data_IF_986059998463
#
_entry.id   IF_986059998463
#
_cell.length_a   1.000
_cell.length_b   1.000
_cell.length_c   1.000
_cell.angle_alpha   90.00
_cell.angle_beta   90.00
_cell.angle_gamma   90.00
#
_symmetry.space_group_name_H-M   'P 1'
#
loop_
_entity.id
_entity.type
_entity.pdbx_description
1 polymer ?
#
# COMPACT_ATOMS: atom_id res chain seq x y z
N UNK A 1 23.27 -1.95 5.80
CA UNK A 1 22.40 -0.74 5.69
C UNK A 1 21.17 -0.57 4.26
N UNK A 2 20.08 -0.20 4.69
CA UNK A 2 18.90 -0.12 3.78
C UNK A 2 19.05 1.53 3.36
N UNK A 3 19.50 1.43 1.56
CA UNK A 3 19.44 2.68 1.36
C UNK A 3 17.92 3.85 2.07
N UNK A 4 18.65 4.90 2.06
CA UNK A 4 17.43 5.92 2.30
C UNK A 4 16.66 6.51 1.65
N UNK A 5 14.86 5.82 2.13
CA UNK A 5 14.05 5.74 0.75
C UNK A 5 13.74 7.13 0.58
N UNK A 6 13.35 7.67 -0.50
CA UNK A 6 12.99 8.90 -0.83
C UNK A 6 11.66 9.11 -0.77
N UNK A 7 11.39 10.29 0.47
CA UNK A 7 10.16 11.15 0.60
C UNK A 7 9.76 11.64 -0.38
N UNK A 8 8.38 10.90 -1.29
CA UNK A 8 7.41 12.03 -2.35
C UNK A 8 6.57 12.97 -1.87
N UNK A 9 6.51 13.80 -2.35
CA UNK A 9 5.43 14.77 -2.37
C UNK A 9 3.91 14.04 -2.42
N UNK A 10 2.81 14.77 -1.82
CA UNK A 10 1.67 14.18 -2.36
C UNK A 10 1.40 14.68 -3.78
N UNK A 11 1.91 15.55 -4.16
CA UNK A 11 1.31 15.57 -5.73
C UNK A 11 2.06 14.23 -6.56
N UNK A 12 3.57 14.03 -5.99
CA UNK A 12 4.11 13.28 -7.11
C UNK A 12 4.30 11.91 -6.54
N UNK A 13 2.98 11.40 -5.78
CA UNK A 13 2.98 10.13 -5.17
C UNK A 13 1.34 9.96 -6.03
N UNK A 14 0.71 11.17 -5.98
CA UNK A 14 -0.38 10.95 -7.16
C UNK A 14 -0.01 11.11 -8.56
N UNK A 15 0.87 11.67 -8.86
CA UNK A 15 1.47 11.28 -10.55
C UNK A 15 1.02 10.36 -11.58
N UNK A 16 1.61 9.17 -10.42
CA UNK A 16 1.45 8.45 -11.43
C UNK A 16 0.11 7.44 -11.23
N UNK A 17 -0.97 8.33 -10.25
CA UNK A 17 -2.49 7.06 -10.38
C UNK A 17 -3.22 8.18 -11.32
N UNK A 18 -2.62 9.57 -11.44
CA UNK A 18 -3.48 9.98 -12.92
C UNK A 18 -2.69 9.47 -13.96
N UNK A 19 -1.95 9.04 -14.24
CA UNK A 19 -1.42 8.31 -15.72
C UNK A 19 -2.25 7.30 -15.35
N UNK A 20 -2.62 6.18 -14.66
CA UNK A 20 -3.21 4.99 -14.86
C UNK A 20 -4.52 4.71 -15.79
N UNK A 21 -4.32 4.64 -16.86
CA UNK A 21 -4.96 4.29 -18.24
C UNK A 21 -6.10 3.56 -17.39
N UNK A 22 -7.23 3.60 -18.25
CA UNK A 22 -8.35 2.67 -17.97
C UNK A 22 -8.13 1.71 -18.76
N UNK A 23 -7.21 1.03 -19.25
CA UNK A 23 -6.13 -0.18 -19.82
C UNK A 23 -5.27 -0.85 -18.61
N UNK A 24 -5.20 -0.13 -17.22
CA UNK A 24 -4.43 -0.78 -16.41
C UNK A 24 -5.03 -2.13 -15.88
N UNK A 25 -4.73 -3.41 -16.30
CA UNK A 25 -5.62 -4.06 -15.19
C UNK A 25 -4.74 -4.54 -13.44
N UNK A 26 -5.91 -4.07 -12.77
CA UNK A 26 -5.69 -3.65 -11.04
C UNK A 26 -6.62 -4.75 -10.61
N UNK A 27 -5.88 -5.15 -9.82
CA UNK A 27 -5.87 -6.55 -8.65
C UNK A 27 -6.54 -5.85 -7.28
N UNK A 28 -7.39 -5.85 -6.66
CA UNK A 28 -7.49 -5.59 -5.03
C UNK A 28 -7.47 -6.80 -4.60
N UNK A 29 -5.89 -6.80 -3.91
CA UNK A 29 -5.25 -7.53 -3.14
C UNK A 29 -5.71 -7.19 -1.54
N UNK A 30 -5.34 -7.96 -0.63
CA UNK A 30 -5.48 -7.73 0.87
C UNK A 30 -3.92 -8.69 0.82
N UNK A 31 -3.45 -8.04 2.10
CA UNK A 31 -1.80 -8.36 2.95
C UNK A 31 -2.59 -8.34 4.28
N UNK A 32 -2.34 -9.29 4.86
CA UNK A 32 -2.38 -9.21 6.49
C UNK A 32 -1.11 -9.05 7.37
N UNK A 33 -0.96 -7.78 7.82
CA UNK A 33 0.34 -7.97 8.49
C UNK A 33 0.58 -8.12 10.38
N UNK A 34 1.60 -7.87 10.94
CA UNK A 34 1.23 -7.94 12.55
C UNK A 34 1.74 -7.06 12.80
N UNK A 35 1.23 -5.89 13.53
CA UNK A 35 1.64 -5.04 14.40
C UNK A 35 1.89 -5.78 15.70
N UNK A 36 3.29 -5.24 16.19
CA UNK A 36 3.47 -5.72 17.74
C UNK A 36 3.82 -4.56 18.40
N UNK A 37 3.75 -4.60 19.47
CA UNK A 37 3.59 -3.40 20.01
C UNK A 37 4.07 -4.01 21.63
N UNK A 38 5.07 -3.47 22.54
CA UNK A 38 5.56 -3.95 23.36
C UNK A 38 4.50 -3.52 24.71
N UNK A 39 3.96 -3.88 25.26
CA UNK A 39 3.59 -3.30 26.60
C UNK A 39 3.85 -3.71 27.97
N UNK A 40 5.16 -3.10 28.34
CA UNK A 40 5.98 -3.85 29.14
C UNK A 40 6.40 -4.92 29.95
N UNK A 41 5.97 -5.62 29.45
CA UNK A 41 6.11 -7.17 29.90
C UNK A 41 6.61 -7.92 28.72
N UNK A 42 5.52 -7.80 27.96
CA UNK A 42 5.02 -8.59 26.76
C UNK A 42 5.19 -7.94 25.34
N UNK A 43 5.33 -9.16 24.24
CA UNK A 43 4.79 -8.13 22.97
C UNK A 43 3.48 -8.44 22.48
N UNK A 44 3.01 -7.48 22.44
CA UNK A 44 1.16 -7.67 21.68
C UNK A 44 1.21 -7.55 20.36
N UNK A 45 0.85 -8.20 19.68
CA UNK A 45 1.17 -8.55 18.46
C UNK A 45 -0.60 -8.85 17.71
N UNK A 46 -1.26 -7.58 17.29
CA UNK A 46 -2.49 -7.81 16.48
C UNK A 46 -2.49 -7.62 15.15
N UNK A 47 -3.38 -8.20 14.73
CA UNK A 47 -2.70 -8.93 12.61
C UNK A 47 -3.48 -7.23 12.30
N UNK A 48 -3.35 -6.54 11.21
CA UNK A 48 -4.29 -5.69 10.65
C UNK A 48 -4.39 -6.46 8.89
N UNK A 49 -5.67 -5.90 8.71
CA UNK A 49 -5.36 -6.54 7.15
C UNK A 49 -4.90 -4.74 6.43
N UNK A 50 -4.09 -4.86 4.97
CA UNK A 50 -4.17 -3.78 4.19
C UNK A 50 -4.57 -3.89 2.97
N UNK A 51 -5.58 -3.24 1.93
CA UNK A 51 -5.39 -3.73 1.14
C UNK A 51 -5.13 -2.40 0.31
N UNK A 52 -4.80 -3.25 -0.84
CA UNK A 52 -3.90 -2.44 -2.19
C UNK A 52 -4.47 -3.01 -3.70
N UNK A 53 -4.68 -2.06 -4.49
CA UNK A 53 -4.46 -2.49 -5.78
C UNK A 53 -3.16 -2.92 -6.68
N UNK A 54 -3.26 -3.80 -6.90
CA UNK A 54 -2.33 -4.15 -7.60
C UNK A 54 -2.63 -4.08 -9.14
N UNK A 55 -1.69 -2.71 -9.85
CA UNK A 55 -1.58 -2.31 -11.13
C UNK A 55 -0.55 -3.01 -12.22
N UNK A 56 -1.19 -3.71 -13.20
CA UNK A 56 0.04 -3.59 -14.17
C UNK A 56 -0.24 -3.28 -15.09
N UNK A 57 0.60 -2.44 -15.71
CA UNK A 57 0.67 -1.41 -17.14
C UNK A 57 1.71 -2.32 -18.24
N UNK A 58 1.48 -2.75 -18.92
CA UNK A 58 2.07 -2.96 -20.41
C UNK A 58 3.66 -2.15 -20.15
N UNK A 59 4.96 -2.89 -20.11
CA UNK A 59 5.85 -2.08 -20.35
C UNK A 59 6.23 -0.73 -19.18
N UNK A 60 5.53 -1.19 -17.86
CA UNK A 60 5.94 0.15 -16.89
C UNK A 60 6.12 -1.28 -15.93
N UNK A 61 6.48 -0.84 -14.66
CA UNK A 61 6.79 -1.99 -13.49
C UNK A 61 5.29 -2.24 -12.50
N UNK A 62 5.09 -2.81 -12.01
CA UNK A 62 3.77 -3.09 -11.50
C UNK A 62 3.95 -2.16 -10.35
N UNK A 63 2.74 -1.30 -9.86
CA UNK A 63 2.56 -0.72 -9.11
C UNK A 63 1.60 -0.80 -7.97
N UNK A 64 2.00 -0.63 -6.56
CA UNK A 64 1.22 -1.17 -5.78
C UNK A 64 0.37 0.04 -4.81
N UNK A 65 -0.86 0.10 -5.12
CA UNK A 65 -1.59 1.16 -4.77
C UNK A 65 -2.21 1.22 -3.02
N UNK A 66 -2.15 1.98 -2.27
CA UNK A 66 -3.19 1.24 -0.94
C UNK A 66 -3.92 1.98 -0.92
N UNK A 67 -5.34 1.32 -0.66
CA UNK A 67 -6.63 1.66 -0.73
C UNK A 67 -7.60 1.60 0.63
N UNK A 68 -7.29 2.92 0.92
CA UNK A 68 -7.32 3.38 2.75
C UNK A 68 -8.74 4.12 1.69
N UNK A 69 -9.77 3.84 2.29
CA UNK A 69 -11.39 4.30 1.98
C UNK A 69 -12.42 4.30 2.81
N UNK A 70 -13.03 5.34 3.09
CA UNK A 70 -14.19 5.13 4.40
C UNK A 70 -15.31 4.10 4.41
N UNK A 71 -15.18 3.57 3.18
CA UNK A 71 -15.67 2.27 3.13
C UNK A 71 -15.40 0.56 3.61
N UNK A 72 -13.59 0.97 3.87
CA UNK A 72 -12.53 -0.41 4.14
C UNK A 72 -12.12 -0.13 5.77
N UNK A 73 -12.56 1.62 6.03
CA UNK A 73 -12.45 1.00 7.73
C UNK A 73 -13.40 1.17 8.29
N UNK A 74 -14.45 -0.18 8.38
CA UNK A 74 -15.39 -0.35 9.04
C UNK A 74 -15.13 -1.22 10.43
#
# INVERSE_FOLDING_TARGET
MAPPTTIRSRDQALAPLMALDSQASCQLKELVQWECQFKGADYVCSPFKRLFEHCVEHGKPATNYEVTDTYTNS
#
